data_IF_088202288498
#
_entry.id   IF_088202288498
#
_cell.length_a   1.000
_cell.length_b   1.000
_cell.length_c   1.000
_cell.angle_alpha   90.00
_cell.angle_beta   90.00
_cell.angle_gamma   90.00
#
_symmetry.space_group_name_H-M   'P 1'
#
loop_
_entity.id
_entity.type
_entity.pdbx_description
1 polymer ?
#
# COMPACT_ATOMS: atom_id res chain seq x y z
N UNK A 1 4.72 13.73 -5.20
CA UNK A 1 3.58 13.10 -5.44
C UNK A 1 2.73 13.13 -6.65
N UNK A 2 2.19 14.15 -7.39
CA UNK A 2 2.04 14.10 -8.51
C UNK A 2 2.45 13.53 -9.51
N UNK A 3 4.05 13.53 -9.89
CA UNK A 3 4.85 13.28 -10.78
C UNK A 3 4.85 11.04 -10.30
N UNK A 4 4.70 10.58 -9.40
CA UNK A 4 4.78 9.36 -9.27
C UNK A 4 3.31 9.25 -9.40
N UNK A 5 1.81 9.80 -8.90
CA UNK A 5 0.88 9.97 -9.45
C UNK A 5 0.86 9.48 -10.82
N UNK A 6 1.06 10.12 -11.85
CA UNK A 6 1.01 10.32 -13.23
C UNK A 6 2.37 9.11 -13.73
N UNK A 7 3.18 8.59 -13.48
CA UNK A 7 3.67 7.25 -13.62
C UNK A 7 2.89 6.01 -13.52
N UNK A 8 2.07 6.19 -12.07
CA UNK A 8 1.42 4.85 -11.79
C UNK A 8 0.49 4.61 -12.84
N UNK A 9 0.05 6.27 -13.21
CA UNK A 9 -1.58 6.20 -14.56
C UNK A 9 -0.75 5.88 -15.79
N UNK A 10 0.48 6.19 -16.15
CA UNK A 10 1.19 5.73 -17.41
C UNK A 10 1.29 4.40 -17.52
N UNK A 11 1.94 3.48 -16.50
CA UNK A 11 2.14 2.27 -16.42
C UNK A 11 1.37 1.32 -15.40
N UNK A 12 0.51 1.44 -15.07
CA UNK A 12 -0.23 0.64 -13.66
C UNK A 12 0.46 -0.58 -13.56
N UNK A 13 1.29 -0.99 -14.03
CA UNK A 13 2.27 -2.04 -13.80
C UNK A 13 3.47 -2.54 -13.62
N UNK A 14 3.87 -0.84 -13.25
CA UNK A 14 5.22 -0.60 -12.61
C UNK A 14 4.87 -0.87 -10.63
N UNK A 15 4.85 -1.64 -10.06
CA UNK A 15 5.10 -1.95 -8.85
C UNK A 15 5.28 -1.38 -8.07
N UNK A 16 7.08 -0.94 -8.80
CA UNK A 16 8.50 -0.19 -8.21
C UNK A 16 7.73 1.47 -8.38
N UNK A 17 6.86 2.25 -8.97
CA UNK A 17 6.59 2.98 -8.87
C UNK A 17 5.51 3.64 -8.17
N UNK A 18 4.32 2.48 -8.03
CA UNK A 18 3.17 2.68 -7.10
C UNK A 18 3.92 2.51 -5.61
N UNK A 19 4.70 1.38 -5.29
CA UNK A 19 5.66 1.46 -4.10
C UNK A 19 5.78 2.86 -3.63
N UNK A 20 6.50 3.37 -4.45
CA UNK A 20 7.27 4.94 -4.37
C UNK A 20 6.20 6.40 -3.86
N UNK A 21 4.98 5.79 -4.68
CA UNK A 21 3.99 6.34 -4.50
C UNK A 21 3.38 6.55 -2.69
N UNK A 22 3.19 5.03 -2.75
CA UNK A 22 2.92 4.92 -1.79
C UNK A 22 3.61 5.25 -0.66
N UNK A 23 4.98 5.73 -0.80
CA UNK A 23 5.57 5.91 0.33
C UNK A 23 5.56 7.44 0.89
N UNK A 24 5.40 8.05 -0.80
CA UNK A 24 5.23 9.75 -0.36
C UNK A 24 3.91 10.33 0.01
N UNK A 25 2.66 9.30 -0.44
CA UNK A 25 1.55 9.66 0.27
C UNK A 25 1.96 9.54 1.67
N UNK A 26 2.31 8.61 2.29
CA UNK A 26 2.55 8.06 3.53
C UNK A 26 2.98 9.61 4.22
N UNK A 27 3.98 9.85 3.86
CA UNK A 27 5.21 11.01 4.36
C UNK A 27 4.52 12.24 4.26
N UNK A 28 3.02 12.36 3.20
CA UNK A 28 2.51 13.63 3.57
C UNK A 28 1.08 13.34 4.31
N UNK A 29 1.44 12.61 4.76
CA UNK A 29 -0.06 12.71 5.75
C UNK A 29 -1.05 11.27 5.41
N UNK A 30 -1.13 10.62 4.13
CA UNK A 30 -2.46 10.51 3.97
C UNK A 30 -2.00 8.57 3.89
N UNK A 31 -2.39 8.02 5.08
CA UNK A 31 -1.91 6.96 5.60
C UNK A 31 -2.97 5.83 4.74
N UNK A 32 -4.72 6.40 4.47
CA UNK A 32 -5.21 5.59 3.22
C UNK A 32 -4.78 5.38 2.13
N UNK A 33 -4.26 6.02 1.79
CA UNK A 33 -4.02 6.17 0.00
C UNK A 33 -2.71 5.45 0.18
N UNK A 34 -1.64 5.37 0.93
CA UNK A 34 -0.64 4.65 0.60
C UNK A 34 -0.87 3.23 1.16
N UNK A 35 -1.80 2.98 2.30
CA UNK A 35 -2.28 1.80 2.20
C UNK A 35 -3.07 0.96 0.92
N UNK A 36 -3.97 2.31 0.29
CA UNK A 36 -4.53 1.36 -1.09
C UNK A 36 -3.56 1.20 -2.29
N UNK A 37 -2.56 1.78 -1.79
CA UNK A 37 -1.69 1.56 -3.29
C UNK A 37 -0.73 0.05 -3.22
N UNK A 38 -0.45 0.25 -1.85
CA UNK A 38 0.34 -1.91 -1.43
C UNK A 38 -0.17 -2.19 -1.47
N UNK A 39 -2.17 -2.59 -1.04
CA UNK A 39 -2.74 -3.33 -1.28
C UNK A 39 -2.78 -3.56 -2.95
N UNK A 40 -3.03 -2.93 -3.68
CA UNK A 40 -2.98 -3.13 -5.09
C UNK A 40 -1.96 -3.83 -5.22
N UNK A 41 -0.28 -3.33 -4.99
CA UNK A 41 0.65 -4.38 -5.21
C UNK A 41 0.54 -5.34 -4.96
N UNK A 42 0.13 -5.78 -3.55
CA UNK A 42 0.22 -7.07 -2.89
C UNK A 42 -0.72 -7.96 -3.62
N UNK A 43 -1.91 -7.40 -4.35
CA UNK A 43 -3.27 -8.20 -5.32
C UNK A 43 -2.95 -8.00 -6.34
N UNK A 44 -1.77 -7.72 -7.08
CA UNK A 44 -1.08 -7.88 -8.30
C UNK A 44 0.11 -8.78 -8.19
N UNK A 45 1.22 -8.95 -7.18
CA UNK A 45 2.05 -9.78 -6.98
C UNK A 45 2.60 -9.76 -5.76
N UNK A 46 1.91 -10.98 -5.14
CA UNK A 46 2.15 -11.21 -3.28
C UNK A 46 3.74 -10.91 -3.11
N UNK A 47 4.54 -11.44 -4.06
CA UNK A 47 6.15 -11.80 -3.60
C UNK A 47 6.98 -10.50 -4.21
N UNK A 48 5.95 -9.53 -4.77
CA UNK A 48 7.22 -8.34 -5.74
C UNK A 48 7.81 -7.85 -4.17
N UNK A 49 9.35 -7.88 -4.70
CA UNK A 49 10.79 -7.48 -4.08
C UNK A 49 10.47 -8.36 -2.93
N UNK A 50 10.34 -9.61 -2.56
CA UNK A 50 10.29 -9.90 -1.35
C UNK A 50 9.47 -9.91 -0.16
N UNK A 51 7.78 -9.20 -0.28
CA UNK A 51 7.09 -9.27 0.20
C UNK A 51 7.05 -7.85 0.69
N UNK A 52 7.85 -6.67 0.24
CA UNK A 52 7.90 -5.66 0.40
C UNK A 52 7.05 -5.01 0.78
N UNK A 53 5.72 -5.09 -0.20
CA UNK A 53 4.09 -4.36 0.04
C UNK A 53 3.34 -4.48 1.57
N UNK A 54 3.81 -6.21 1.50
CA UNK A 54 2.86 -6.68 2.75
C UNK A 54 4.00 -6.02 3.77
N UNK A 55 5.33 -5.92 3.82
CA UNK A 55 5.72 -5.27 4.84
C UNK A 55 5.97 -3.96 5.24
N UNK A 56 5.90 -3.17 4.35
CA UNK A 56 5.08 -1.92 4.61
C UNK A 56 4.00 -1.73 5.04
N UNK A 57 3.02 -2.39 4.98
CA UNK A 57 1.71 -2.54 5.31
C UNK A 57 1.49 -2.56 6.80
N UNK A 58 2.12 -3.81 6.96
CA UNK A 58 2.35 -4.03 8.71
C UNK A 58 3.17 -2.55 9.23
N UNK A 59 4.25 -2.13 8.91
CA UNK A 59 4.99 -1.26 9.33
C UNK A 59 3.63 0.00 9.07
N UNK A 60 3.08 0.45 8.71
CA UNK A 60 1.81 1.31 8.59
C UNK A 60 0.85 0.89 9.90
N UNK A 61 0.43 -0.29 9.66
CA UNK A 61 -0.39 -0.94 10.75
C UNK A 61 0.16 -0.56 12.02
N UNK A 62 1.33 -0.73 12.30
CA UNK A 62 1.64 -0.80 13.51
C UNK A 62 1.75 0.84 13.77
N UNK A 63 1.99 1.57 13.16
CA UNK A 63 2.08 3.08 13.21
C UNK A 63 0.91 3.63 13.80
N UNK A 64 -0.08 3.27 12.70
CA UNK A 64 -1.40 3.83 13.26
C UNK A 64 -1.86 2.83 14.44
N UNK A 65 -2.61 3.99 15.14
CA UNK A 65 -3.43 3.30 16.21
C UNK A 65 -4.18 2.04 16.36
N UNK A 66 -4.57 1.17 17.18
CA UNK A 66 -4.94 -0.34 16.91
C UNK A 66 -6.48 0.20 16.20
N UNK A 67 -7.68 1.09 16.85
CA UNK A 67 -8.58 1.06 16.59
C UNK A 67 -9.15 2.20 15.41
N UNK A 68 -7.92 2.26 14.61
CA UNK A 68 -7.34 3.50 13.34
C UNK A 68 -8.61 2.84 12.46
N UNK A 69 -9.24 3.27 11.46
CA UNK A 69 -10.14 3.37 11.12
C UNK A 69 -9.42 2.26 9.38
N UNK A 70 -8.56 3.41 9.30
CA UNK A 70 -7.54 3.02 7.81
C UNK A 70 -6.86 1.89 8.23
N UNK A 71 -6.47 1.31 9.77
CA UNK A 71 -5.58 0.03 9.91
C UNK A 71 -6.54 -0.87 9.81
N UNK A 72 -8.15 -0.51 10.56
CA UNK A 72 -8.90 -1.70 10.69
C UNK A 72 -9.21 -1.92 9.18
N UNK A 73 -9.58 -1.09 8.18
CA UNK A 73 -9.92 -1.61 6.89
C UNK A 73 -9.16 -2.38 5.83
N UNK A 74 -7.61 -1.75 5.96
CA UNK A 74 -6.35 -2.32 5.66
C UNK A 74 -6.29 -3.73 5.89
N UNK A 75 -6.29 -4.10 7.34
CA UNK A 75 -5.64 -5.39 7.73
C UNK A 75 -7.19 -6.10 7.11
N UNK A 76 -8.41 -5.91 7.05
CA UNK A 76 -9.73 -6.73 6.77
C UNK A 76 -9.42 -6.97 5.48
N UNK A 77 -9.26 -5.87 4.53
CA UNK A 77 -8.93 -6.07 3.13
C UNK A 77 -7.91 -6.95 3.12
N UNK A 78 -6.51 -6.87 3.55
CA UNK A 78 -5.27 -7.91 3.35
C UNK A 78 -5.69 -9.34 3.55
N UNK A 79 -6.40 -9.22 4.90
CA UNK A 79 -7.00 -10.93 4.94
C UNK A 79 -7.88 -11.13 4.17
N UNK A 80 -8.98 -10.69 3.76
CA UNK A 80 -9.72 -11.32 2.51
C UNK A 80 -8.79 -11.81 1.02
N UNK A 81 -7.42 -10.93 1.24
CA UNK A 81 -6.49 -11.28 -0.29
C UNK A 81 -5.71 -12.54 0.53
N UNK A 82 -5.23 -12.83 1.50
CA UNK A 82 -5.19 -13.75 2.13
C UNK A 82 -5.66 -14.91 2.07
N UNK A 83 -6.87 -14.89 2.71
CA UNK A 83 -7.72 -16.46 2.70
C UNK A 83 -8.56 -16.05 1.49
N UNK A 84 -8.86 -15.35 0.65
CA UNK A 84 -9.94 -15.70 -0.48
C UNK A 84 -9.40 -16.76 -1.55
#
# INVERSE_FOLDING_TARGET
VADLTAKVEADPEDKQARFDLAQAMYANGDAEGAVDQLLEIFRRDREWNDGAAKAQLFTIFEALKPNDPVALNGRRKLSSMIFA
#
